data_IF_374979997907
#
_entry.id   IF_374979997907
#
_cell.length_a   1.000
_cell.length_b   1.000
_cell.length_c   1.000
_cell.angle_alpha   90.00
_cell.angle_beta   90.00
_cell.angle_gamma   90.00
#
_symmetry.space_group_name_H-M   'P 1'
#
loop_
_entity.id
_entity.type
_entity.pdbx_description
1 polymer ?
#
# COMPACT_ATOMS: atom_id res chain seq x y z
N UNK A 1 -0.81 -12.69 -18.97
CA UNK A 1 -1.57 -12.99 -18.01
C UNK A 1 -0.40 -13.16 -17.11
N UNK A 2 -0.80 -12.88 -15.83
CA UNK A 2 -0.17 -12.85 -14.61
C UNK A 2 -1.23 -13.64 -13.67
N UNK A 3 -0.96 -14.75 -12.38
CA UNK A 3 -1.71 -15.47 -11.39
C UNK A 3 -0.66 -15.15 -10.20
N UNK A 4 -1.32 -15.18 -9.17
CA UNK A 4 -0.51 -15.60 -7.99
C UNK A 4 -0.97 -17.38 -7.64
N UNK A 5 0.35 -17.85 -6.23
CA UNK A 5 0.04 -18.83 -5.90
C UNK A 5 0.29 -18.60 -4.24
N UNK A 6 -0.65 -18.94 -3.45
CA UNK A 6 -0.04 -19.03 -1.90
C UNK A 6 0.45 -20.14 -1.43
N UNK A 7 0.09 -21.53 -2.32
CA UNK A 7 0.28 -22.81 -1.46
C UNK A 7 1.99 -22.97 -1.63
N UNK A 8 2.72 -21.77 -2.03
CA UNK A 8 4.27 -22.32 -1.44
C UNK A 8 5.04 -22.83 -0.07
N UNK A 9 4.26 -21.65 0.78
CA UNK A 9 4.57 -22.82 2.51
C UNK A 9 3.33 -22.90 2.81
N UNK A 10 3.41 -23.73 3.97
CA UNK A 10 1.92 -24.19 4.95
C UNK A 10 1.80 -23.14 5.59
N UNK A 11 2.23 -21.69 6.14
CA UNK A 11 1.89 -20.62 6.67
C UNK A 11 1.23 -19.62 6.08
N UNK A 12 1.42 -19.92 4.31
CA UNK A 12 1.19 -18.62 3.42
C UNK A 12 1.66 -17.35 3.97
N UNK A 13 2.99 -17.50 4.35
CA UNK A 13 3.69 -16.04 4.73
C UNK A 13 4.10 -15.70 3.44
N UNK A 14 4.14 -16.35 2.72
CA UNK A 14 4.57 -15.60 1.00
C UNK A 14 3.63 -15.73 -0.06
N UNK A 15 3.69 -14.97 -1.26
CA UNK A 15 3.17 -15.66 -2.40
C UNK A 15 3.80 -15.58 -3.52
N UNK A 16 3.39 -16.30 -4.81
CA UNK A 16 4.86 -16.29 -5.85
C UNK A 16 4.00 -16.29 -6.94
N UNK A 17 4.49 -15.18 -8.13
CA UNK A 17 3.69 -14.40 -8.95
C UNK A 17 4.56 -15.61 -10.77
N UNK A 18 3.24 -16.02 -11.19
CA UNK A 18 3.24 -16.32 -12.59
C UNK A 18 3.33 -15.83 -13.60
N UNK A 19 3.88 -14.94 -14.67
CA UNK A 19 3.71 -14.43 -15.42
C UNK A 19 4.02 -14.91 -16.74
N UNK A 20 3.28 -14.85 -17.71
CA UNK A 20 3.67 -15.00 -18.88
C UNK A 20 2.76 -13.96 -20.15
N UNK A 21 4.25 -13.44 -20.82
CA UNK A 21 3.99 -12.40 -22.23
C UNK A 21 4.73 -13.55 -23.55
N UNK A 22 3.00 -13.02 -24.01
CA UNK A 22 3.13 -13.36 -25.66
C UNK A 22 3.92 -11.75 -26.88
N UNK A 23 4.73 -11.63 -27.43
CA UNK A 23 5.11 -10.57 -28.03
C UNK A 23 4.82 -11.23 -29.45
N UNK A 24 4.69 -12.04 -29.90
CA UNK A 24 4.53 -12.46 -31.24
C UNK A 24 3.81 -11.33 -31.98
N UNK A 25 3.02 -10.22 -31.89
CA UNK A 25 2.28 -8.97 -32.20
C UNK A 25 3.58 -7.88 -32.28
N UNK A 26 4.29 -8.00 -31.68
CA UNK A 26 5.27 -6.93 -31.19
C UNK A 26 6.69 -6.54 -32.05
N UNK A 27 6.83 -7.91 -33.21
CA UNK A 27 7.65 -7.66 -33.76
C UNK A 27 9.53 -7.78 -33.51
N UNK A 28 9.34 -8.43 -31.86
CA UNK A 28 10.42 -8.27 -30.86
C UNK A 28 10.99 -9.48 -31.83
N UNK A 29 12.60 -9.64 -31.90
CA UNK A 29 13.62 -10.17 -32.56
C UNK A 29 14.35 -10.82 -31.47
N UNK A 30 15.17 -10.00 -30.53
CA UNK A 30 15.80 -10.68 -29.23
C UNK A 30 14.81 -9.94 -27.97
N UNK A 31 13.98 -10.47 -27.51
CA UNK A 31 13.40 -10.46 -26.02
C UNK A 31 14.37 -10.28 -24.81
N UNK A 32 15.55 -10.89 -24.78
CA UNK A 32 16.43 -10.15 -23.78
C UNK A 32 17.08 -8.88 -23.63
N UNK A 33 16.85 -8.50 -24.94
CA UNK A 33 17.52 -7.08 -24.98
C UNK A 33 16.20 -5.83 -25.32
N UNK A 34 15.19 -6.46 -25.99
CA UNK A 34 14.01 -5.44 -26.28
C UNK A 34 13.28 -5.17 -25.16
N UNK A 35 12.73 -6.46 -24.29
CA UNK A 35 11.38 -6.48 -23.33
C UNK A 35 12.39 -6.06 -22.26
N UNK A 36 11.79 -5.29 -21.67
CA UNK A 36 12.29 -4.80 -19.61
C UNK A 36 10.93 -5.32 -19.26
N UNK A 37 11.21 -5.69 -17.91
CA UNK A 37 10.19 -6.18 -17.37
C UNK A 37 10.17 -6.11 -15.80
N UNK A 38 9.11 -5.23 -14.86
CA UNK A 38 9.10 -4.94 -13.77
C UNK A 38 7.99 -5.45 -13.27
N UNK A 39 8.05 -6.44 -12.29
CA UNK A 39 7.02 -6.90 -11.33
C UNK A 39 7.06 -6.25 -10.06
N UNK A 40 5.86 -5.47 -9.34
CA UNK A 40 6.01 -4.88 -7.73
C UNK A 40 4.66 -5.44 -7.01
N UNK A 41 4.36 -5.36 -6.32
CA UNK A 41 3.26 -5.87 -5.38
C UNK A 41 3.00 -4.55 -5.12
N UNK A 42 1.64 -4.34 -5.07
CA UNK A 42 0.77 -3.41 -4.64
C UNK A 42 1.16 -1.55 -5.50
N UNK A 43 1.85 -1.54 -6.37
CA UNK A 43 2.07 -0.47 -6.95
C UNK A 43 3.63 0.10 -6.46
N UNK A 44 4.16 -0.92 -5.31
CA UNK A 44 5.59 -0.20 -4.55
C UNK A 44 6.86 -0.52 -5.18
N UNK A 45 7.47 0.36 -5.42
CA UNK A 45 8.70 0.51 -5.86
C UNK A 45 9.70 -0.30 -5.04
N UNK A 46 9.76 -0.09 -3.79
CA UNK A 46 10.79 -0.78 -2.80
C UNK A 46 10.60 -2.17 -3.02
N UNK A 47 9.63 -2.98 -3.83
CA UNK A 47 9.32 -4.20 -3.62
C UNK A 47 9.77 -4.68 -5.39
N UNK A 48 10.15 -3.16 -5.88
CA UNK A 48 10.55 -3.95 -7.21
C UNK A 48 11.52 -5.36 -7.74
N UNK A 49 11.23 -6.04 -8.72
CA UNK A 49 11.89 -7.29 -9.31
C UNK A 49 11.94 -6.82 -10.92
N UNK A 50 13.19 -6.55 -11.45
CA UNK A 50 13.58 -6.00 -12.37
C UNK A 50 14.43 -6.87 -13.14
N UNK A 51 13.67 -7.27 -14.85
CA UNK A 51 14.41 -7.96 -15.48
C UNK A 51 14.89 -9.79 -14.61
N UNK A 52 13.96 -9.90 -13.73
CA UNK A 52 13.92 -11.67 -13.76
C UNK A 52 13.77 -12.61 -15.03
N UNK A 53 14.90 -13.43 -14.64
CA UNK A 53 15.05 -14.32 -15.84
C UNK A 53 13.88 -15.10 -16.04
N UNK A 54 13.46 -15.68 -17.53
CA UNK A 54 11.96 -16.35 -17.59
C UNK A 54 12.81 -17.93 -17.77
N UNK A 55 12.11 -18.67 -16.74
CA UNK A 55 12.22 -19.91 -16.85
C UNK A 55 11.55 -20.45 -17.95
N UNK A 56 11.11 -19.63 -19.06
CA UNK A 56 11.01 -20.50 -20.41
C UNK A 56 11.39 -19.19 -21.37
N UNK A 57 11.92 -19.65 -22.28
CA UNK A 57 11.83 -18.83 -23.94
C UNK A 57 11.12 -19.41 -24.91
N UNK A 58 10.30 -19.27 -25.75
CA UNK A 58 9.42 -19.44 -26.86
C UNK A 58 9.93 -18.70 -28.05
N UNK A 59 9.98 -18.54 -29.25
CA UNK A 59 9.99 -18.02 -30.22
C UNK A 59 9.18 -16.54 -30.23
N UNK A 60 7.85 -16.82 -29.35
CA UNK A 60 6.89 -15.98 -29.42
C UNK A 60 6.45 -15.19 -27.63
N UNK A 61 7.11 -16.01 -27.14
CA UNK A 61 6.35 -15.84 -25.67
C UNK A 61 7.72 -16.16 -24.34
N UNK A 62 7.31 -14.93 -23.42
CA UNK A 62 8.30 -15.35 -21.93
C UNK A 62 7.56 -15.89 -21.12
N UNK A 63 7.74 -17.17 -20.43
CA UNK A 63 7.19 -17.48 -19.46
C UNK A 63 7.82 -17.55 -17.97
N UNK A 64 8.06 -16.84 -16.77
CA UNK A 64 8.26 -16.97 -15.24
C UNK A 64 7.25 -18.06 -14.75
N UNK A 65 7.53 -18.99 -13.93
CA UNK A 65 6.78 -19.24 -13.33
C UNK A 65 7.94 -21.17 -12.49
N UNK A 66 7.61 -20.32 -10.92
CA UNK A 66 8.06 -21.59 -9.93
C UNK A 66 9.60 -20.14 -9.61
N UNK A 67 9.43 -19.04 -10.41
CA UNK A 67 10.42 -18.07 -9.92
C UNK A 67 10.84 -17.69 -8.38
N UNK A 68 12.06 -18.11 -8.22
CA UNK A 68 12.48 -17.65 -6.93
C UNK A 68 12.56 -16.06 -6.74
N UNK A 69 12.52 -15.52 -7.66
CA UNK A 69 12.63 -13.41 -7.77
C UNK A 69 10.89 -13.22 -7.58
N UNK A 70 10.40 -13.90 -7.97
CA UNK A 70 9.02 -13.35 -7.34
C UNK A 70 8.21 -13.93 -6.71
N UNK A 71 8.56 -14.30 -5.50
CA UNK A 71 8.56 -14.31 -3.98
C UNK A 71 8.45 -13.20 -3.55
N UNK A 72 6.88 -12.80 -2.98
CA UNK A 72 6.76 -11.63 -2.30
C UNK A 72 5.93 -11.99 -0.60
N UNK A 73 6.32 -11.33 0.37
CA UNK A 73 6.16 -11.25 1.36
C UNK A 73 4.40 -11.17 1.35
N UNK A 74 3.63 -11.92 1.65
CA UNK A 74 2.19 -11.76 1.92
C UNK A 74 2.16 -10.04 3.33
N UNK A 75 0.63 -9.64 2.90
CA UNK A 75 0.45 -9.02 4.30
C UNK A 75 -0.69 -9.00 4.69
N UNK A 76 -1.19 -7.98 5.66
CA UNK A 76 -2.58 -7.87 5.76
C UNK A 76 -3.38 -7.07 5.28
N UNK A 77 -4.88 -7.08 4.97
CA UNK A 77 -5.37 -5.90 4.54
C UNK A 77 -5.01 -4.57 4.64
N UNK A 78 -5.24 -3.88 3.84
CA UNK A 78 -4.86 -2.37 4.38
C UNK A 78 -5.92 -1.93 4.60
N UNK A 79 -5.54 -0.81 5.84
CA UNK A 79 -6.89 0.40 6.23
C UNK A 79 -7.18 0.97 5.35
N UNK A 80 -8.25 1.19 5.55
CA UNK A 80 -8.92 2.58 4.71
C UNK A 80 -9.68 3.75 5.50
N UNK A 81 -10.20 4.26 5.08
CA UNK A 81 -11.41 5.80 5.60
C UNK A 81 -11.51 6.58 4.22
N UNK A 82 -12.75 7.19 4.32
CA UNK A 82 -13.07 8.05 3.19
C UNK A 82 -13.80 9.42 3.63
N UNK A 83 -13.09 10.64 2.99
CA UNK A 83 -13.36 11.70 3.48
C UNK A 83 -14.27 12.09 2.18
N UNK A 84 -16.10 12.16 2.53
CA UNK A 84 -16.75 13.07 1.32
C UNK A 84 -17.09 14.13 1.64
N UNK A 85 -17.19 14.18 3.23
CA UNK A 85 -17.91 15.71 3.26
C UNK A 85 -16.67 16.40 4.70
N UNK A 86 -16.50 17.64 4.57
CA UNK A 86 -15.62 18.55 5.18
C UNK A 86 -16.29 18.51 6.62
N UNK A 87 -17.93 18.51 6.90
CA UNK A 87 -18.67 18.81 7.99
C UNK A 87 -19.25 17.40 8.61
N UNK A 88 -19.27 16.21 7.91
CA UNK A 88 -19.91 14.70 8.28
C UNK A 88 -18.76 13.80 8.49
N UNK A 89 -18.30 13.46 9.66
CA UNK A 89 -17.78 12.15 9.54
C UNK A 89 -18.20 10.65 8.42
N UNK A 90 -17.48 10.35 7.31
CA UNK A 90 -17.66 9.58 6.73
C UNK A 90 -16.90 7.87 7.43
N UNK A 91 -16.53 6.87 6.35
CA UNK A 91 -15.78 5.51 6.08
C UNK A 91 -14.84 6.20 6.90
N UNK A 92 -14.58 5.35 7.99
CA UNK A 92 -13.37 5.41 8.96
C UNK A 92 -12.91 6.90 9.83
N UNK A 93 -13.78 7.98 9.66
CA UNK A 93 -13.15 8.84 9.90
C UNK A 93 -14.23 9.15 11.44
N UNK A 94 -13.70 9.39 12.92
CA UNK A 94 -14.22 9.73 13.84
C UNK A 94 -14.76 11.19 14.02
N UNK A 95 -14.26 11.55 13.69
CA UNK A 95 -14.64 13.24 13.64
C UNK A 95 -14.24 14.35 12.55
N UNK A 96 -14.60 15.35 11.97
CA UNK A 96 -14.12 16.33 11.29
C UNK A 96 -14.58 18.15 11.60
N UNK A 97 -13.49 18.52 11.20
CA UNK A 97 -13.21 19.53 12.20
C UNK A 97 -13.07 20.96 11.31
N UNK A 98 -12.99 22.40 11.73
CA UNK A 98 -12.38 23.46 11.19
C UNK A 98 -11.80 24.24 12.06
N UNK A 99 -10.19 24.79 12.27
CA UNK A 99 -9.60 25.15 13.21
C UNK A 99 -9.57 26.93 12.78
N UNK A 100 -10.22 27.39 12.04
CA UNK A 100 -10.39 28.77 11.28
C UNK A 100 -9.36 29.07 10.05
N UNK A 101 -8.61 28.10 9.50
CA UNK A 101 -7.81 28.26 9.13
C UNK A 101 -7.96 26.55 7.77
N UNK A 102 -8.18 25.41 8.12
CA UNK A 102 -8.01 24.49 7.65
C UNK A 102 -9.23 22.98 8.20
N UNK A 103 -9.24 22.67 7.60
CA UNK A 103 -9.97 21.63 7.74
C UNK A 103 -9.34 20.30 8.00
N UNK A 104 -9.83 19.21 9.01
CA UNK A 104 -9.47 18.15 10.14
C UNK A 104 -10.39 17.11 10.10
N UNK A 105 -9.66 16.12 9.78
CA UNK A 105 -10.32 15.03 10.08
C UNK A 105 -9.74 13.87 10.31
N UNK A 106 -10.26 13.31 11.94
CA UNK A 106 -9.29 12.43 12.72
C UNK A 106 -9.89 11.02 12.42
N UNK A 107 -9.12 10.05 11.92
CA UNK A 107 -9.52 8.67 12.04
C UNK A 107 -9.61 8.02 13.00
N UNK A 108 -10.52 7.09 13.19
CA UNK A 108 -10.55 6.15 14.35
C UNK A 108 -8.43 5.35 14.44
N UNK A 109 -8.65 5.55 15.19
CA UNK A 109 -7.57 4.94 15.83
C UNK A 109 -6.93 3.13 15.69
N UNK A 110 -6.25 2.95 15.06
CA UNK A 110 -6.00 2.13 14.22
C UNK A 110 -5.49 1.30 15.20
N UNK A 111 -5.75 -0.28 15.54
CA UNK A 111 -6.08 -0.82 16.74
C UNK A 111 -4.92 -2.29 16.30
N UNK A 112 -4.02 -2.68 17.22
CA UNK A 112 -3.25 -4.21 17.01
C UNK A 112 -4.37 -5.30 16.53
N UNK A 113 -3.92 -5.58 15.25
CA UNK A 113 -4.31 -6.93 14.47
C UNK A 113 -3.88 -7.98 14.49
N UNK A 114 -3.90 -8.75 15.85
CA UNK A 114 -3.37 -10.16 15.98
C UNK A 114 -3.02 -11.19 14.93
N UNK A 115 -4.34 -11.33 14.23
CA UNK A 115 -4.63 -12.42 12.91
C UNK A 115 -4.78 -11.25 12.15
N UNK A 116 -5.36 -12.05 10.90
CA UNK A 116 -5.50 -11.67 9.91
C UNK A 116 -7.10 -11.89 9.76
N UNK A 117 -7.69 -11.13 9.47
CA UNK A 117 -9.15 -10.40 9.33
C UNK A 117 -9.15 -9.76 7.73
N UNK A 118 -10.07 -10.86 6.98
CA UNK A 118 -10.78 -9.99 5.69
C UNK A 118 -11.78 -8.93 5.78
N UNK A 119 -11.01 -7.78 5.22
CA UNK A 119 -11.86 -6.61 4.84
C UNK A 119 -11.34 -6.12 3.61
N UNK A 120 -12.30 -6.17 3.05
CA UNK A 120 -11.92 -5.72 1.22
C UNK A 120 -11.43 -4.19 1.31
N UNK A 121 -10.58 -4.54 0.58
CA UNK A 121 -9.88 -3.15 0.47
C UNK A 121 -9.13 -2.74 -0.96
N UNK A 122 -8.42 -1.61 -0.72
CA UNK A 122 -8.27 -1.30 -2.64
C UNK A 122 -6.23 -1.41 -2.41
N UNK A 123 -5.95 -2.35 -1.72
CA UNK A 123 -4.51 -2.91 -2.30
C UNK A 123 -3.80 -1.35 -1.95
N UNK A 124 -3.89 -0.49 -1.14
CA UNK A 124 -3.12 0.94 -1.07
C UNK A 124 -3.82 1.78 -2.22
N UNK A 125 -4.83 1.63 -2.97
CA UNK A 125 -5.27 3.12 -4.27
C UNK A 125 -5.98 3.68 -3.15
N UNK A 126 -6.41 5.01 -4.25
CA UNK A 126 -6.80 6.02 -3.97
C UNK A 126 -7.63 6.68 -4.77
N UNK A 127 -9.16 7.09 -4.47
CA UNK A 127 -9.88 8.21 -5.18
C UNK A 127 -10.23 8.90 -4.60
N UNK A 128 -9.99 10.15 -5.68
CA UNK A 128 -10.64 11.46 -5.21
C UNK A 128 -11.70 11.93 -6.07
N UNK A 129 -12.79 12.38 -4.78
CA UNK A 129 -13.92 12.53 -5.01
C UNK A 129 -14.11 13.37 -3.94
N UNK A 130 -15.41 14.27 -3.94
CA UNK A 130 -16.43 14.73 -3.11
C UNK A 130 -17.88 14.18 -2.99
N UNK A 131 -18.59 14.56 -1.56
CA UNK A 131 -20.31 13.83 -1.83
C UNK A 131 -20.72 14.27 -3.27
N UNK A 132 -20.69 15.36 -3.95
CA UNK A 132 -21.99 16.00 -4.85
C UNK A 132 -21.13 15.01 -6.33
N UNK A 133 -20.11 14.35 -5.94
CA UNK A 133 -19.27 13.50 -7.07
C UNK A 133 -18.43 14.42 -8.75
N UNK A 134 -18.80 15.67 -8.34
CA UNK A 134 -18.61 16.35 -9.57
C UNK A 134 -17.25 17.07 -9.61
N UNK A 135 -16.59 17.18 -10.62
CA UNK A 135 -15.45 17.85 -10.61
C UNK A 135 -14.56 17.64 -9.54
N UNK A 136 -14.25 16.46 -9.30
CA UNK A 136 -13.33 15.82 -8.21
C UNK A 136 -12.08 16.15 -8.21
N UNK A 137 -11.37 16.43 -8.81
CA UNK A 137 -10.39 16.77 -9.43
C UNK A 137 -9.88 18.02 -9.05
N UNK A 138 -10.77 18.78 -9.05
CA UNK A 138 -10.85 20.64 -8.56
C UNK A 138 -11.39 21.24 -7.52
N UNK A 139 -12.37 20.70 -6.84
CA UNK A 139 -13.37 21.22 -6.26
C UNK A 139 -13.38 20.44 -4.94
N UNK A 140 -12.68 19.35 -4.64
CA UNK A 140 -12.14 18.87 -3.72
C UNK A 140 -11.73 19.28 -3.13
N UNK A 141 -11.98 19.53 -1.47
CA UNK A 141 -11.32 20.45 -0.31
C UNK A 141 -9.66 19.76 0.23
N UNK A 142 -8.75 20.07 0.45
CA UNK A 142 -8.05 19.84 1.44
C UNK A 142 -8.27 19.67 3.00
N UNK A 143 -8.07 18.58 3.51
CA UNK A 143 -7.87 18.26 4.55
C UNK A 143 -6.91 17.56 5.09
N UNK A 144 -6.64 18.50 6.45
CA UNK A 144 -5.29 17.72 7.21
C UNK A 144 -6.04 16.33 8.00
N UNK A 145 -5.45 15.30 8.01
CA UNK A 145 -5.95 13.79 8.14
C UNK A 145 -5.33 13.36 8.87
N UNK A 146 -5.70 13.24 10.38
CA UNK A 146 -4.95 12.71 11.74
C UNK A 146 -4.97 11.22 11.44
N UNK A 147 -3.90 10.69 11.70
CA UNK A 147 -3.39 9.08 11.80
C UNK A 147 -3.26 9.00 13.22
N UNK A 148 -3.57 7.71 13.47
CA UNK A 148 -3.33 7.56 14.78
C UNK A 148 -3.66 5.75 14.80
N UNK A 149 -2.06 5.33 15.33
CA UNK A 149 -1.70 4.07 15.18
C UNK A 149 -1.32 3.29 16.91
N UNK A 150 -1.86 2.86 17.99
CA UNK A 150 -1.63 1.87 18.54
C UNK A 150 -0.84 0.92 18.17
N UNK A 151 0.43 1.11 18.75
CA UNK A 151 1.69 0.06 18.45
C UNK A 151 2.75 0.37 19.85
N UNK A 152 3.72 -0.79 20.11
CA UNK A 152 4.59 -0.09 20.67
C UNK A 152 5.51 0.30 20.19
N UNK A 153 6.42 0.97 20.68
CA UNK A 153 7.96 1.67 19.70
C UNK A 153 8.45 0.81 19.07
N UNK A 154 8.73 0.92 17.72
CA UNK A 154 9.42 -0.01 16.66
C UNK A 154 10.65 0.19 16.58
N UNK A 155 11.43 -0.19 16.15
CA UNK A 155 12.84 -0.15 16.29
C UNK A 155 13.41 0.46 14.46
N UNK A 156 12.85 1.85 14.04
CA UNK A 156 12.81 2.32 13.11
C UNK A 156 11.88 3.50 13.10
N UNK A 157 11.99 4.25 11.90
CA UNK A 157 11.07 5.12 11.38
C UNK A 157 10.07 4.69 10.88
N UNK A 158 8.45 4.93 11.41
CA UNK A 158 7.08 4.55 11.08
C UNK A 158 6.70 5.17 9.88
N UNK A 159 6.35 4.75 9.03
CA UNK A 159 5.68 6.22 8.03
C UNK A 159 4.02 5.04 7.44
N UNK A 160 3.23 6.04 7.20
CA UNK A 160 1.94 5.87 6.39
C UNK A 160 2.70 5.71 5.13
N UNK A 161 2.00 4.68 4.49
CA UNK A 161 2.23 4.13 3.08
C UNK A 161 0.71 3.86 2.65
N UNK A 162 0.87 4.22 1.25
CA UNK A 162 0.30 3.66 0.19
C UNK A 162 -0.17 4.31 -1.58
N UNK A 163 -0.34 3.88 -2.61
CA UNK A 163 0.16 4.26 -4.09
C UNK A 163 0.09 5.49 -3.94
N UNK A 164 -0.78 6.48 -3.14
CA UNK A 164 -1.05 7.67 -2.89
C UNK A 164 0.87 8.45 -2.11
N UNK A 165 1.64 8.04 -1.72
CA UNK A 165 2.24 8.34 -1.28
C UNK A 165 3.52 8.40 -2.36
N UNK A 166 3.11 7.16 -3.55
CA UNK A 166 4.03 7.05 -4.39
C UNK A 166 5.44 6.50 -4.05
N UNK A 167 5.33 5.57 -2.64
CA UNK A 167 6.16 4.55 -1.98
C UNK A 167 7.72 5.65 -1.75
N UNK A 168 7.50 6.95 -1.11
CA UNK A 168 7.98 7.75 -0.99
C UNK A 168 8.29 7.92 0.86
N UNK A 169 9.36 7.47 1.28
CA UNK A 169 9.49 7.81 3.07
C UNK A 169 10.53 9.29 3.17
N UNK A 170 9.54 10.22 3.16
CA UNK A 170 10.14 11.44 3.64
C UNK A 170 9.02 12.10 4.66
N UNK A 171 9.30 13.18 5.15
CA UNK A 171 9.11 13.68 6.55
C UNK A 171 7.63 13.74 7.14
N UNK A 172 6.72 14.06 5.60
CA UNK A 172 5.22 14.40 5.46
C UNK A 172 5.02 12.63 5.81
N UNK A 173 4.88 11.89 5.47
CA UNK A 173 4.40 10.47 5.65
C UNK A 173 5.04 9.96 6.96
N UNK A 174 5.91 10.85 7.92
CA UNK A 174 6.34 9.70 8.96
C UNK A 174 5.64 10.46 10.01
N UNK A 175 5.66 9.18 11.02
CA UNK A 175 4.67 9.06 12.02
C UNK A 175 5.90 9.58 13.06
N UNK A 176 5.30 10.81 13.83
CA UNK A 176 5.94 10.44 15.62
C UNK A 176 5.04 9.79 16.52
N UNK A 177 6.19 9.37 17.56
CA UNK A 177 6.18 8.22 19.19
C UNK A 177 5.19 9.24 19.78
N UNK A 178 4.06 9.87 20.49
CA UNK A 178 3.57 10.23 21.17
C UNK A 178 3.84 9.23 22.71
N UNK A 179 4.67 10.05 23.66
CA UNK A 179 5.10 9.44 24.82
C UNK A 179 3.57 9.48 25.54
N UNK A 180 2.88 10.08 25.79
CA UNK A 180 2.10 10.85 26.65
C UNK A 180 1.00 9.62 26.42
N UNK A 181 0.39 9.57 24.93
CA UNK A 181 -0.46 8.85 24.68
C UNK A 181 -0.28 7.15 24.29
N UNK A 182 0.95 6.83 24.28
CA UNK A 182 1.28 6.00 23.28
C UNK A 182 1.13 5.35 22.21
N UNK A 183 0.79 6.10 21.05
CA UNK A 183 0.21 6.25 20.22
C UNK A 183 1.59 6.73 18.89
N UNK A 184 1.57 6.23 17.96
CA UNK A 184 2.27 6.74 16.89
C UNK A 184 0.86 7.51 16.17
N UNK A 185 1.48 8.69 15.89
CA UNK A 185 0.49 10.05 14.85
C UNK A 185 1.84 10.97 13.71
N UNK A 186 0.72 10.82 13.04
CA UNK A 186 0.91 11.95 11.58
C UNK A 186 -0.20 12.72 11.14
N UNK A 187 0.55 13.85 10.63
CA UNK A 187 -0.97 14.85 10.01
C UNK A 187 -0.40 15.31 8.86
N UNK A 188 -1.47 15.11 7.77
CA UNK A 188 -1.11 14.49 6.07
C UNK A 188 -1.98 15.57 5.61
N UNK A 189 -1.67 16.36 4.60
CA UNK A 189 -2.27 16.84 3.72
C UNK A 189 -3.10 16.33 2.65
N UNK A 190 -4.33 15.67 2.74
CA UNK A 190 -5.17 14.98 1.65
C UNK A 190 -6.13 15.62 0.97
N UNK A 191 -6.28 15.39 -0.06
CA UNK A 191 -7.78 16.03 -0.60
C UNK A 191 -8.59 15.09 -0.27
N UNK A 192 -10.09 15.47 -0.57
CA UNK A 192 -11.40 14.60 0.10
C UNK A 192 -10.99 12.85 -1.38
N UNK A 193 -11.83 12.24 -0.62
CA UNK A 193 -11.59 11.06 -0.97
C UNK A 193 -11.49 9.69 -0.36
N UNK A 194 -11.47 8.73 -0.81
CA UNK A 194 -11.31 7.17 -0.53
C UNK A 194 -9.20 6.84 -0.75
N UNK A 195 -9.03 6.36 0.73
CA UNK A 195 -7.62 6.02 0.86
C UNK A 195 -7.29 4.83 1.39
N UNK A 196 -6.73 4.05 0.84
CA UNK A 196 -6.43 2.72 0.72
C UNK A 196 -4.69 2.88 1.63
N UNK A 197 -4.32 2.37 2.61
CA UNK A 197 -3.46 2.68 3.29
C UNK A 197 -2.68 1.62 4.22
N UNK A 198 -1.28 1.64 4.76
CA UNK A 198 -0.87 0.63 5.77
C UNK A 198 0.28 1.73 6.47
N UNK A 199 1.13 1.03 7.51
CA UNK A 199 2.00 1.09 8.02
C UNK A 199 3.61 0.44 8.11
N UNK A 200 4.38 0.91 7.63
CA UNK A 200 5.58 0.52 7.64
C UNK A 200 6.73 1.26 8.42
N UNK A 201 7.92 0.31 8.87
CA UNK A 201 8.47 0.38 9.27
C UNK A 201 10.01 0.28 8.55
N UNK A 202 11.17 1.87 8.65
CA UNK A 202 11.99 1.48 8.05
C UNK A 202 12.91 1.49 9.12
N UNK A 203 13.98 0.41 9.05
CA UNK A 203 14.97 0.15 9.52
C UNK A 203 16.37 1.43 9.38
N UNK A 204 17.27 1.12 9.87
CA UNK A 204 18.72 2.13 9.80
C UNK A 204 19.37 1.75 8.82
N UNK A 205 19.31 0.86 7.93
CA UNK A 205 19.57 -0.16 7.20
C UNK A 205 19.12 -0.11 5.59
N UNK A 206 17.59 0.80 5.58
CA UNK A 206 16.58 1.25 4.28
C UNK A 206 15.20 0.01 4.41
N UNK A 207 16.17 -1.25 5.36
CA UNK A 207 15.44 -2.57 4.87
C UNK A 207 13.48 -1.73 5.39
N UNK A 208 12.38 -2.73 4.70
CA UNK A 208 10.89 -2.14 5.35
C UNK A 208 9.94 -3.36 5.77
N UNK A 209 9.47 -2.83 6.73
CA UNK A 209 8.67 -4.10 7.49
C UNK A 209 7.31 -3.63 7.37
N UNK A 210 6.32 -4.46 7.79
CA UNK A 210 5.06 -3.99 8.63
C UNK A 210 5.10 -3.88 9.70
N UNK A 211 4.39 -2.78 10.45
CA UNK A 211 4.61 -2.10 11.88
C UNK A 211 4.02 -3.60 12.43
N UNK A 212 4.61 -3.77 13.88
CA UNK A 212 4.59 -5.34 14.48
C UNK A 212 3.24 -5.71 14.99
N UNK A 213 2.38 -4.96 15.02
CA UNK A 213 0.67 -4.97 15.65
C UNK A 213 0.26 -5.18 14.10
N UNK A 214 0.38 -5.43 13.19
CA UNK A 214 -0.30 -5.74 11.63
C UNK A 214 0.08 -6.83 11.93
N UNK A 215 0.35 -8.11 12.58
CA UNK A 215 0.27 -9.67 12.66
C UNK A 215 0.90 -10.10 11.35
N UNK A 216 0.90 -11.82 11.65
CA UNK A 216 1.48 -12.11 10.29
C UNK A 216 0.66 -12.99 9.60
N UNK A 217 -0.57 -13.04 9.59
CA UNK A 217 -1.26 -13.36 8.21
C UNK A 217 -1.93 -12.44 7.22
N UNK A 218 -2.10 -13.08 6.11
CA UNK A 218 -1.33 -12.81 4.65
C UNK A 218 -2.92 -12.81 3.71
N UNK A 219 -3.23 -11.64 3.40
CA UNK A 219 -4.37 -11.68 2.13
C UNK A 219 -2.90 -12.05 1.39
N UNK A 220 -3.93 -12.83 0.36
CA UNK A 220 -3.27 -13.27 -0.90
C UNK A 220 -4.15 -13.09 -1.71
N UNK A 221 -3.91 -12.19 -2.64
CA UNK A 221 -5.10 -11.76 -4.07
C UNK A 221 -3.80 -11.93 -4.67
#
# INVERSE_FOLDING_TARGET
EVTTNTDIDTNKAHQQVAAEINYSALGITNPNAELYTVVMQNGRWSTARINAAPQYQTGSGLRWEHNPDYIFNGGNEFHKFEILDVTHPTLGIENVGWDGKNYHAQIWTDLPRPSYVYDEDANGSFYIRNSDNIENDRISEYVTVHFRLQAPRQNGRVFVNGVWTNDRFIPRYEMTYNEQTKLYEAYIPLKQGYYSYQYLTMCDDGTLHPVSTEGNFYQTE
#
